data_IF_758595270719
#
_entry.id   IF_758595270719
#
_cell.length_a   1.000
_cell.length_b   1.000
_cell.length_c   1.000
_cell.angle_alpha   90.00
_cell.angle_beta   90.00
_cell.angle_gamma   90.00
#
_symmetry.space_group_name_H-M   'P 1'
#
loop_
_entity.id
_entity.type
_entity.pdbx_description
1 polymer ?
#
# COMPACT_ATOMS: atom_id res chain seq x y z
N UNK A 1 29.54 -2.99 -4.93
CA UNK A 1 29.69 -3.20 -6.46
C UNK A 1 27.95 -2.86 -6.69
N UNK A 2 28.02 -1.68 -7.60
CA UNK A 2 26.84 -1.49 -8.09
C UNK A 2 26.69 -1.76 -9.58
N UNK A 3 25.75 -1.99 -9.48
CA UNK A 3 24.81 -2.29 -11.00
C UNK A 3 23.94 -1.01 -11.47
N UNK A 4 23.65 -0.92 -12.69
CA UNK A 4 23.06 0.17 -13.45
C UNK A 4 21.79 -0.52 -13.94
N UNK A 5 20.71 0.04 -13.32
CA UNK A 5 19.33 -1.09 -13.69
C UNK A 5 18.45 0.28 -14.72
N UNK A 6 17.75 -0.74 -15.73
CA UNK A 6 16.44 0.49 -16.38
C UNK A 6 15.71 0.26 -16.09
N UNK A 7 15.03 1.25 -15.89
CA UNK A 7 13.08 1.35 -15.23
C UNK A 7 12.32 2.12 -16.25
N UNK A 8 12.01 1.81 -17.14
CA UNK A 8 11.77 2.61 -17.85
C UNK A 8 12.62 3.18 -19.00
N UNK A 9 12.46 4.75 -18.69
CA UNK A 9 13.22 5.61 -19.19
C UNK A 9 14.80 6.32 -18.31
N UNK A 10 14.50 5.81 -17.16
CA UNK A 10 15.12 5.59 -16.40
C UNK A 10 16.50 5.30 -15.69
N UNK A 11 17.60 5.52 -15.66
CA UNK A 11 19.07 4.39 -15.09
C UNK A 11 18.96 4.81 -13.99
N UNK A 12 19.24 3.74 -12.84
CA UNK A 12 19.42 3.70 -11.76
C UNK A 12 20.54 3.22 -11.31
N UNK A 13 21.15 3.58 -10.32
CA UNK A 13 22.56 2.31 -9.69
C UNK A 13 22.36 1.86 -8.72
N UNK A 14 21.96 0.95 -8.29
CA UNK A 14 21.55 0.06 -7.20
C UNK A 14 22.77 -0.92 -6.66
N UNK A 15 22.54 -1.48 -5.46
CA UNK A 15 24.10 -2.07 -4.92
C UNK A 15 23.02 -3.89 -5.36
N UNK A 16 24.25 -4.25 -5.95
CA UNK A 16 23.99 -5.68 -6.09
C UNK A 16 22.94 -6.58 -5.19
N UNK A 17 22.84 -6.33 -4.36
CA UNK A 17 22.00 -7.25 -3.55
C UNK A 17 20.80 -6.64 -3.33
N UNK A 18 20.46 -4.85 -3.42
CA UNK A 18 19.22 -4.37 -3.49
C UNK A 18 18.40 -4.42 -4.69
N UNK A 19 17.37 -4.51 -4.24
CA UNK A 19 16.00 -4.91 -5.16
C UNK A 19 15.36 -3.11 -5.20
N UNK A 20 15.42 -2.68 -6.20
CA UNK A 20 14.40 -1.79 -6.29
C UNK A 20 12.71 -1.94 -5.72
N UNK A 21 12.03 -1.49 -5.18
CA UNK A 21 10.77 -1.01 -4.78
C UNK A 21 10.01 -1.18 -5.83
N UNK A 22 9.24 -2.13 -6.43
CA UNK A 22 8.20 -1.74 -7.41
C UNK A 22 7.25 -0.58 -6.80
N UNK A 23 7.07 -0.01 -7.70
CA UNK A 23 6.40 1.62 -7.67
C UNK A 23 5.39 1.12 -8.03
N UNK A 24 3.92 0.93 -7.20
CA UNK A 24 2.66 0.59 -7.76
C UNK A 24 1.67 2.14 -7.69
N UNK A 25 1.37 2.44 -8.78
CA UNK A 25 0.61 3.95 -9.14
C UNK A 25 -1.09 3.84 -8.37
N UNK A 26 -0.96 3.44 -7.00
CA UNK A 26 -1.75 3.57 -6.16
C UNK A 26 -3.67 4.38 -6.53
N UNK A 27 -3.59 5.05 -7.22
CA UNK A 27 -4.53 5.99 -8.04
C UNK A 27 -5.36 5.39 -9.05
N UNK A 28 -4.24 5.00 -10.19
CA UNK A 28 -4.38 3.62 -10.91
C UNK A 28 -4.81 2.07 -10.67
N UNK A 29 -5.10 1.61 -11.73
CA UNK A 29 -5.10 -0.05 -11.83
C UNK A 29 -5.77 -0.84 -12.74
N UNK A 30 -6.03 -2.02 -13.40
CA UNK A 30 -7.07 -2.78 -13.97
C UNK A 30 -7.14 -3.59 -13.09
N UNK A 31 -8.80 -3.61 -12.79
CA UNK A 31 -9.27 -4.67 -11.88
C UNK A 31 -8.70 -6.00 -12.78
N UNK A 32 -8.72 -6.28 -14.26
CA UNK A 32 -8.18 -7.60 -14.32
C UNK A 32 -6.68 -7.54 -14.73
N UNK A 33 -5.99 -6.95 -14.05
CA UNK A 33 -5.23 -7.18 -13.64
C UNK A 33 -4.73 -8.39 -12.15
N UNK A 34 -5.73 -7.97 -11.40
CA UNK A 34 -5.64 -9.45 -10.37
C UNK A 34 -6.42 -10.77 -10.43
N UNK A 35 -5.94 -11.75 -9.94
CA UNK A 35 -6.54 -13.05 -9.88
C UNK A 35 -8.41 -12.88 -9.69
N UNK A 36 -9.14 -13.58 -10.09
CA UNK A 36 -10.60 -13.53 -9.41
C UNK A 36 -10.25 -14.09 -7.84
N UNK A 37 -9.83 -15.02 -7.26
CA UNK A 37 -9.24 -15.56 -6.23
C UNK A 37 -9.16 -14.25 -5.02
N UNK A 38 -7.98 -13.06 -5.93
CA UNK A 38 -7.79 -12.65 -5.14
C UNK A 38 -9.52 -11.75 -4.72
N UNK A 39 -9.92 -11.08 -5.66
CA UNK A 39 -11.25 -10.56 -5.31
C UNK A 39 -12.16 -11.07 -4.33
N UNK A 40 -12.54 -12.44 -5.32
CA UNK A 40 -13.07 -13.37 -3.97
C UNK A 40 -12.59 -13.19 -2.70
N UNK A 41 -11.66 -13.56 -2.42
CA UNK A 41 -11.29 -13.75 -0.39
C UNK A 41 -11.21 -12.55 -0.16
N UNK A 42 -11.22 -10.57 -1.48
CA UNK A 42 -11.69 -9.53 -0.50
C UNK A 42 -12.90 -10.13 -0.01
N UNK A 43 -13.95 -9.86 -1.02
CA UNK A 43 -15.25 -9.78 -0.90
C UNK A 43 -15.67 -10.48 0.09
N UNK A 44 -14.89 -11.96 0.08
CA UNK A 44 -15.68 -12.93 1.37
C UNK A 44 -15.21 -12.20 2.73
N UNK A 45 -14.00 -12.08 2.98
CA UNK A 45 -13.64 -11.05 3.60
C UNK A 45 -14.57 -9.52 4.10
N UNK A 46 -14.89 -8.38 3.37
CA UNK A 46 -15.46 -7.59 3.29
C UNK A 46 -17.15 -8.07 3.34
N UNK A 47 -17.91 -9.02 3.13
CA UNK A 47 -19.09 -9.72 3.79
C UNK A 47 -19.23 -9.88 5.02
N UNK A 48 -18.44 -10.49 6.10
CA UNK A 48 -17.91 -10.92 7.03
C UNK A 48 -18.08 -9.55 7.94
N UNK A 49 -19.24 -9.85 9.01
CA UNK A 49 -19.15 -8.60 10.32
C UNK A 49 -18.03 -8.19 10.69
N UNK A 50 -17.37 -9.30 11.19
CA UNK A 50 -15.65 -8.97 11.85
C UNK A 50 -15.33 -7.97 10.59
N UNK A 51 -15.19 -8.65 9.17
CA UNK A 51 -13.44 -7.61 8.50
C UNK A 51 -14.73 -6.93 7.62
N UNK A 52 -15.77 -6.33 7.65
CA UNK A 52 -16.05 -5.16 7.29
C UNK A 52 -16.50 -4.16 8.15
N UNK A 53 -16.73 -4.10 9.96
CA UNK A 53 -16.44 -3.76 11.13
C UNK A 53 -14.57 -2.80 11.33
N UNK A 54 -13.84 -3.98 10.92
CA UNK A 54 -12.33 -3.62 11.02
C UNK A 54 -11.85 -2.39 9.39
N UNK A 55 -12.89 -2.87 8.44
CA UNK A 55 -12.06 -1.76 7.59
C UNK A 55 -12.76 -0.25 7.48
N UNK A 56 -14.00 -0.51 8.39
CA UNK A 56 -14.44 1.16 8.86
C UNK A 56 -14.12 1.31 9.89
N UNK A 57 -13.59 0.96 10.79
CA UNK A 57 -12.82 1.38 12.01
C UNK A 57 -11.71 2.15 11.62
N UNK A 58 -10.48 2.16 10.55
CA UNK A 58 -9.41 1.94 10.49
C UNK A 58 -9.94 3.63 10.11
N UNK A 59 -8.53 4.07 10.74
CA UNK A 59 -8.58 5.44 10.47
C UNK A 59 -8.02 6.19 9.19
N UNK A 60 -7.47 5.27 8.31
CA UNK A 60 -6.74 5.86 7.26
C UNK A 60 -6.83 5.03 6.50
N UNK A 61 -6.55 4.72 5.02
CA UNK A 61 -6.15 4.12 3.89
C UNK A 61 -4.96 3.01 4.11
N UNK A 62 -4.36 3.25 4.59
CA UNK A 62 -2.87 2.36 5.11
C UNK A 62 -3.48 1.26 5.83
N UNK A 63 -4.09 1.70 6.91
CA UNK A 63 -4.49 0.63 8.17
C UNK A 63 -5.53 -0.15 7.53
N UNK A 64 -6.23 0.19 6.47
CA UNK A 64 -7.15 -0.49 6.06
C UNK A 64 -6.66 -1.13 5.49
N UNK A 65 -5.76 -1.08 4.65
CA UNK A 65 -4.81 -1.93 3.13
C UNK A 65 -4.04 -3.01 4.47
N UNK A 66 -3.79 -2.71 5.25
CA UNK A 66 -2.78 -3.78 6.19
C UNK A 66 -3.50 -4.87 6.95
N UNK A 67 -4.99 -4.25 7.36
CA UNK A 67 -5.95 -4.94 7.32
C UNK A 67 -6.26 -6.05 6.76
N UNK A 68 -6.85 -5.35 5.73
CA UNK A 68 -6.99 -6.81 4.43
C UNK A 68 -5.89 -7.56 3.96
N UNK A 69 -4.13 -6.98 4.06
CA UNK A 69 -3.35 -7.74 3.81
C UNK A 69 -2.87 -8.92 4.50
N UNK A 70 -3.27 -8.84 6.17
CA UNK A 70 -3.15 -9.82 7.01
C UNK A 70 -4.20 -10.58 7.13
N UNK A 71 -5.93 -10.23 6.90
CA UNK A 71 -6.54 -11.10 6.48
C UNK A 71 -6.78 -12.28 5.41
N UNK A 72 -6.50 -11.36 4.26
CA UNK A 72 -7.15 -12.16 3.28
C UNK A 72 -5.68 -12.14 2.27
N UNK A 73 -4.58 -11.15 2.13
CA UNK A 73 -4.06 -11.00 0.92
C UNK A 73 -2.36 -10.74 1.56
N UNK A 74 -1.73 -12.02 2.24
CA UNK A 74 -0.61 -12.08 2.77
C UNK A 74 0.59 -11.85 2.00
N UNK A 75 0.46 -12.94 0.70
CA UNK A 75 1.30 -12.97 -0.04
C UNK A 75 2.02 -11.29 -1.12
N UNK A 76 0.36 -10.24 -0.97
CA UNK A 76 0.76 -9.51 -2.04
C UNK A 76 1.16 -7.67 -1.34
N UNK A 77 2.46 -7.73 -2.05
CA UNK A 77 2.73 -6.09 -1.84
C UNK A 77 2.06 -5.15 -1.47
N UNK A 78 2.05 -4.33 -0.50
CA UNK A 78 1.19 -3.60 0.61
C UNK A 78 1.14 -2.46 -0.86
N UNK A 79 1.79 -1.98 -1.79
CA UNK A 79 1.64 -1.41 -2.77
C UNK A 79 0.28 -1.26 -3.60
N UNK A 80 0.25 -2.86 -3.60
CA UNK A 80 -0.70 -3.53 -4.70
C UNK A 80 -2.09 -3.64 -3.94
N UNK A 81 -2.07 -4.00 -2.35
CA UNK A 81 -3.10 -3.68 -1.87
C UNK A 81 -3.82 -2.29 -1.59
N UNK A 82 -2.78 -1.60 -1.27
CA UNK A 82 -3.57 -0.20 -1.36
C UNK A 82 -4.31 -0.08 -2.68
N UNK A 83 -3.56 0.01 -3.92
CA UNK A 83 -4.48 0.02 -5.36
C UNK A 83 -5.82 -1.12 -5.31
N UNK A 84 -5.48 -1.64 -5.06
CA UNK A 84 -7.07 -2.70 -4.83
C UNK A 84 -8.05 -2.46 -4.23
N UNK A 85 -7.30 -1.54 -2.83
CA UNK A 85 -8.41 -0.88 -2.04
C UNK A 85 -9.45 0.32 -2.47
N UNK A 86 -8.13 1.03 -3.24
CA UNK A 86 -8.94 1.89 -4.00
C UNK A 86 -9.78 1.93 -5.39
N UNK A 87 -9.15 0.48 -5.83
CA UNK A 87 -10.61 0.34 -6.64
C UNK A 87 -11.70 -0.38 -6.28
N UNK A 88 -11.72 -0.68 -5.25
CA UNK A 88 -12.95 -1.49 -4.11
C UNK A 88 -13.70 -0.28 -3.44
N UNK A 89 -13.49 1.22 -3.17
CA UNK A 89 -14.06 2.27 -3.24
C UNK A 89 -14.61 2.70 -4.63
N UNK A 90 -13.34 2.75 -5.91
CA UNK A 90 -14.05 3.73 -6.81
C UNK A 90 -14.67 3.18 -7.79
N UNK A 91 -14.23 1.90 -8.55
CA UNK A 91 -14.76 1.81 -9.33
C UNK A 91 -15.92 0.39 -8.77
N UNK A 92 -15.43 -0.80 -7.70
CA UNK A 92 -15.64 -1.69 -7.15
C UNK A 92 -17.30 -1.22 -6.28
N UNK A 93 -17.46 -0.19 -5.60
CA UNK A 93 -18.26 0.11 -4.49
C UNK A 93 -18.68 -0.49 -3.77
N UNK A 94 -17.69 -1.37 -3.08
CA UNK A 94 -18.27 -2.78 -2.25
C UNK A 94 -17.87 -2.18 -0.81
N UNK A 95 -17.23 -0.92 -0.91
CA UNK A 95 -17.42 -0.13 0.86
C UNK A 95 -17.19 1.18 0.17
N UNK A 96 -18.02 2.43 1.10
CA UNK A 96 -17.83 3.26 0.94
C UNK A 96 -17.54 4.29 2.49
N UNK A 97 -16.42 4.66 2.37
CA UNK A 97 -15.64 5.47 3.39
C UNK A 97 -16.86 6.15 4.16
N UNK A 98 -16.82 6.72 5.85
CA UNK A 98 -17.61 7.48 6.24
C UNK A 98 -17.32 8.77 5.32
N UNK A 99 -18.43 9.89 5.45
CA UNK A 99 -18.39 11.18 4.96
C UNK A 99 -17.23 12.05 5.41
N UNK A 100 -16.73 12.21 6.55
CA UNK A 100 -15.02 12.19 6.79
C UNK A 100 -14.11 11.76 6.77
N UNK A 101 -14.12 10.70 5.49
CA UNK A 101 -13.49 10.18 4.75
C UNK A 101 -11.92 9.59 5.57
N UNK A 102 -11.02 8.84 5.31
CA UNK A 102 -10.00 8.21 5.86
C UNK A 102 -9.17 9.44 5.93
N UNK A 103 -8.36 9.57 7.20
CA UNK A 103 -7.13 10.69 7.41
C UNK A 103 -6.21 10.39 6.48
N UNK A 104 -5.26 11.25 6.08
CA UNK A 104 -3.47 11.44 5.77
C UNK A 104 -3.33 10.35 7.10
N UNK A 105 -2.07 9.61 6.82
CA UNK A 105 -1.00 9.65 8.18
C UNK A 105 -0.31 10.90 8.19
N UNK A 106 0.02 11.11 9.46
CA UNK A 106 0.68 12.46 9.79
C UNK A 106 2.25 11.38 10.30
N UNK A 107 3.15 11.77 9.76
CA UNK A 107 4.23 11.08 10.37
C UNK A 107 5.28 12.28 10.98
N UNK A 108 5.82 12.41 12.21
CA UNK A 108 5.91 13.39 12.96
C UNK A 108 7.97 13.04 12.52
N UNK A 109 8.32 13.17 11.56
CA UNK A 109 9.82 13.17 11.53
C UNK A 109 10.74 13.86 13.10
N UNK A 110 11.41 13.10 13.71
CA UNK A 110 12.66 13.86 15.23
C UNK A 110 13.15 14.29 14.27
N UNK A 111 13.66 15.75 14.10
CA UNK A 111 15.07 16.17 13.59
C UNK A 111 16.11 15.68 13.97
N UNK A 112 16.55 15.13 12.89
CA UNK A 112 18.35 14.33 13.08
C UNK A 112 19.32 14.98 13.64
N UNK A 113 19.87 14.99 14.61
CA UNK A 113 21.15 15.52 15.67
C UNK A 113 22.05 15.44 14.77
N UNK A 114 22.76 17.12 14.17
CA UNK A 114 23.22 17.23 13.96
C UNK A 114 24.77 17.16 14.30
N UNK A 115 25.40 15.85 14.28
CA UNK A 115 27.28 15.20 14.79
C UNK A 115 27.84 16.21 13.71
N UNK A 116 28.06 17.85 14.40
CA UNK A 116 29.23 18.15 14.04
C UNK A 116 30.49 17.15 14.35
N UNK A 117 31.30 16.52 12.99
CA UNK A 117 32.58 16.32 13.92
C UNK A 117 33.25 17.58 13.91
N UNK A 118 33.73 18.19 15.05
CA UNK A 118 34.63 18.73 15.79
C UNK A 118 36.05 18.11 15.47
N UNK A 119 36.41 18.92 14.47
CA UNK A 119 38.07 18.88 14.11
C UNK A 119 38.79 19.75 15.54
N UNK A 120 39.63 19.11 15.81
CA UNK A 120 40.49 19.95 16.80
C UNK A 120 41.97 18.95 16.83
#
# INVERSE_FOLDING_TARGET
MILKQEFGSVQLYVGRLEKLWQCVNISGGNPNQYPKLMWDAVQTFLMSAAGRSLIMASECRYEAALVLKKACLKDVVLGEVIQMLNMIISNKKWIIPAKSGWKPITITLEEASSHNPTGS
#
